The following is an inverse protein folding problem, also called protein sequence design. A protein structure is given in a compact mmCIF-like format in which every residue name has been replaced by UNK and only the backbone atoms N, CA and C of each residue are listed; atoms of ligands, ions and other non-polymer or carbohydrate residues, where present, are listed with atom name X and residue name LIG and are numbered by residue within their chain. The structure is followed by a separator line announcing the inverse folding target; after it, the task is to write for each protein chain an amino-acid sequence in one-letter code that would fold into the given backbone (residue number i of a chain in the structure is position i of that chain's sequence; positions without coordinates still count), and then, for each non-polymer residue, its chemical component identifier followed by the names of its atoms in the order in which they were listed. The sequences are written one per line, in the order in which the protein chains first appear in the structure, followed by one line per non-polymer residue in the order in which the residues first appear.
data_IF_953161464817
#
_entry.id   IF_953161464817
#
_cell.length_a   1.000
_cell.length_b   1.000
_cell.length_c   1.000
_cell.angle_alpha   90.00
_cell.angle_beta   90.00
_cell.angle_gamma   90.00
#
_symmetry.space_group_name_H-M   'P 1'
#
loop_
_entity.id
_entity.type
_entity.pdbx_description
1 polymer ?
#
# COMPACT_ATOMS: atom_id res chain seq x y z
N UNK A 1 -18.04 24.90 -30.29
CA UNK A 1 -17.67 23.43 -29.61
C UNK A 1 -16.42 23.07 -29.71
N UNK A 2 -16.13 22.49 -28.53
CA UNK A 2 -15.08 21.75 -28.31
C UNK A 2 -15.37 20.27 -28.43
N UNK A 3 -14.54 19.70 -29.17
CA UNK A 3 -15.10 18.18 -29.38
C UNK A 3 -13.43 17.92 -28.50
N UNK A 4 -14.01 16.73 -27.86
CA UNK A 4 -13.31 16.47 -26.76
C UNK A 4 -12.31 14.54 -27.57
N UNK A 5 -11.60 14.64 -28.01
CA UNK A 5 -10.84 13.04 -28.27
C UNK A 5 -10.19 12.45 -27.28
N UNK A 6 -11.04 11.09 -26.89
CA UNK A 6 -10.31 10.35 -25.58
C UNK A 6 -9.76 9.20 -26.57
N UNK A 7 -8.87 9.18 -25.81
CA UNK A 7 -7.99 8.07 -26.24
C UNK A 7 -7.02 7.02 -25.55
N UNK A 8 -7.27 5.70 -25.43
CA UNK A 8 -6.50 4.84 -24.64
C UNK A 8 -5.06 4.67 -24.75
N UNK A 9 -3.97 4.55 -23.96
CA UNK A 9 -2.56 4.41 -24.60
C UNK A 9 -2.12 3.36 -23.72
N UNK A 10 -1.58 2.21 -24.34
CA UNK A 10 -1.13 1.00 -23.97
C UNK A 10 0.12 0.83 -24.20
N UNK A 11 0.75 0.92 -23.17
CA UNK A 11 2.48 0.72 -22.92
C UNK A 11 3.17 -0.42 -23.06
N UNK A 12 3.49 -0.55 -24.50
CA UNK A 12 3.83 -1.34 -24.61
C UNK A 12 5.45 -1.50 -24.54
N UNK A 13 6.23 -2.72 -24.05
CA UNK A 13 7.16 -2.79 -23.01
C UNK A 13 7.35 -2.52 -21.95
N UNK A 14 6.41 -2.65 -20.96
CA UNK A 14 6.63 -2.02 -19.65
C UNK A 14 7.35 -3.17 -18.59
N UNK A 15 8.02 -3.90 -19.41
CA UNK A 15 9.05 -4.60 -18.61
C UNK A 15 10.59 -3.75 -18.60
N UNK A 16 10.75 -2.89 -19.39
CA UNK A 16 12.06 -1.87 -19.22
C UNK A 16 11.97 -1.05 -18.24
N UNK A 17 10.82 -0.62 -17.39
CA UNK A 17 11.16 -0.21 -16.27
C UNK A 17 11.16 -0.89 -15.47
N UNK A 18 12.60 -1.68 -15.19
CA UNK A 18 12.94 -2.35 -14.24
C UNK A 18 13.11 -2.03 -12.83
N UNK A 19 13.22 -0.63 -12.71
CA UNK A 19 13.10 0.05 -11.35
C UNK A 19 12.01 0.72 -10.89
N UNK A 20 12.00 0.52 -9.50
CA UNK A 20 10.67 1.30 -9.22
C UNK A 20 11.17 2.59 -9.33
N UNK A 21 9.98 3.59 -8.93
CA UNK A 21 10.32 4.88 -8.92
C UNK A 21 9.33 5.44 -9.88
N UNK A 22 9.14 6.96 -9.97
CA UNK A 22 8.75 8.33 -10.67
C UNK A 22 9.29 8.56 -11.97
N UNK A 23 8.76 7.98 -13.16
CA UNK A 23 8.57 8.98 -14.56
C UNK A 23 8.26 9.33 -15.31
N UNK A 24 8.84 9.80 -15.81
CA UNK A 24 7.95 10.90 -16.87
C UNK A 24 8.03 10.47 -18.50
N UNK A 25 6.99 10.22 -19.08
CA UNK A 25 6.96 10.12 -20.34
C UNK A 25 6.62 11.03 -21.23
N UNK A 26 7.55 11.94 -22.18
CA UNK A 26 6.89 12.80 -23.02
C UNK A 26 5.86 12.33 -23.88
N UNK A 27 4.98 12.60 -24.11
CA UNK A 27 4.09 11.96 -25.39
C UNK A 27 3.81 13.63 -26.29
N UNK A 28 3.25 13.46 -27.63
CA UNK A 28 3.65 14.39 -28.83
C UNK A 28 2.45 13.32 -29.09
N UNK A 29 1.52 14.21 -29.48
CA UNK A 29 0.22 14.18 -29.49
C UNK A 29 0.84 14.77 -31.96
N UNK A 30 0.18 14.31 -32.52
CA UNK A 30 0.26 14.07 -34.12
C UNK A 30 -1.21 14.10 -34.89
N UNK A 31 -0.90 14.64 -35.95
CA UNK A 31 -2.50 14.18 -36.33
C UNK A 31 -1.81 13.88 -37.86
N UNK A 32 -2.32 12.62 -38.75
CA UNK A 32 -2.40 12.60 -40.41
C UNK A 32 -3.39 13.48 -40.89
N UNK A 33 -2.90 13.76 -42.42
CA UNK A 33 -4.38 15.18 -42.99
C UNK A 33 -5.12 13.39 -43.67
N UNK A 34 -5.84 13.62 -44.72
CA UNK A 34 -6.03 12.55 -45.83
C UNK A 34 -5.34 12.20 -46.84
N UNK A 35 -4.47 12.55 -47.20
CA UNK A 35 -2.96 12.64 -47.93
C UNK A 35 -1.70 11.75 -47.18
N UNK A 36 -2.17 11.82 -45.82
CA UNK A 36 -1.16 11.36 -45.11
C UNK A 36 0.00 11.65 -44.78
N UNK A 37 -0.11 12.94 -44.69
CA UNK A 37 0.90 13.79 -44.06
C UNK A 37 0.83 13.84 -42.62
N UNK A 38 2.29 13.92 -42.44
CA UNK A 38 1.92 13.98 -40.40
C UNK A 38 2.27 15.51 -40.01
N UNK A 39 1.24 15.90 -39.33
CA UNK A 39 1.27 17.43 -38.79
C UNK A 39 1.20 17.25 -37.18
N UNK A 40 2.59 17.99 -36.92
CA UNK A 40 2.30 18.36 -35.47
C UNK A 40 1.86 19.27 -35.02
N UNK A 41 0.74 19.39 -33.42
CA UNK A 41 -0.22 19.85 -32.94
C UNK A 41 1.07 20.58 -31.85
N UNK A 42 0.64 22.21 -31.81
CA UNK A 42 0.96 22.83 -31.46
C UNK A 42 0.35 22.98 -30.04
N UNK A 43 1.77 22.99 -28.70
CA UNK A 43 1.13 22.59 -27.57
C UNK A 43 0.78 21.44 -27.31
N UNK A 44 1.20 20.36 -28.45
CA UNK A 44 0.74 19.09 -28.66
C UNK A 44 1.79 18.24 -27.54
N UNK A 45 2.85 18.66 -26.52
CA UNK A 45 3.42 17.50 -26.35
C UNK A 45 3.34 17.52 -24.74
N UNK A 46 2.88 16.08 -24.15
CA UNK A 46 2.33 16.38 -22.57
C UNK A 46 3.25 15.43 -22.27
N UNK A 47 3.43 15.37 -20.60
CA UNK A 47 4.22 14.92 -19.64
C UNK A 47 3.68 14.34 -19.45
N UNK A 48 3.26 12.26 -19.03
CA UNK A 48 2.39 11.53 -18.68
C UNK A 48 3.49 11.12 -17.43
N UNK A 49 3.19 11.06 -16.38
CA UNK A 49 3.96 10.76 -15.03
C UNK A 49 3.21 9.37 -14.68
N UNK A 50 4.43 8.93 -14.88
CA UNK A 50 4.38 7.35 -14.65
C UNK A 50 5.24 6.82 -13.32
N UNK A 51 4.54 5.98 -12.74
CA UNK A 51 5.02 5.49 -11.10
C UNK A 51 5.08 3.79 -11.69
N UNK A 52 6.16 3.59 -11.20
CA UNK A 52 6.43 1.81 -11.27
C UNK A 52 6.43 1.76 -9.89
N UNK A 53 5.69 0.65 -9.93
CA UNK A 53 5.37 0.49 -8.30
C UNK A 53 6.43 -1.19 -8.38
N UNK A 54 7.17 -1.11 -7.40
CA UNK A 54 7.99 -2.49 -7.34
C UNK A 54 7.51 -3.99 -6.36
N UNK A 55 5.81 -4.18 -6.69
CA UNK A 55 5.15 -5.10 -5.94
C UNK A 55 6.24 -5.85 -5.57
N UNK A 56 6.35 -6.22 -4.00
CA UNK A 56 6.41 -6.81 -2.95
C UNK A 56 6.20 -7.98 -2.03
N UNK A 57 4.75 -7.32 -1.96
CA UNK A 57 3.39 -7.88 -0.59
C UNK A 57 2.58 -8.17 -1.40
N UNK A 58 2.29 -9.19 -0.93
CA UNK A 58 0.76 -9.64 -1.56
C UNK A 58 -0.15 -10.49 -0.19
N UNK A 59 -1.28 -10.80 -0.28
CA UNK A 59 -1.90 -11.51 0.02
C UNK A 59 -1.39 -12.83 0.32
N UNK A 60 -1.63 -13.69 1.10
CA UNK A 60 -1.35 -14.75 1.17
C UNK A 60 -2.08 -15.74 2.69
N UNK A 61 -2.09 -17.26 2.24
CA UNK A 61 -2.96 -17.93 3.36
C UNK A 61 -2.27 -18.56 4.45
N UNK A 62 -0.44 -18.69 4.04
CA UNK A 62 0.27 -19.01 5.27
C UNK A 62 0.84 -17.79 5.97
N UNK A 63 0.82 -18.11 7.04
CA UNK A 63 1.92 -16.98 8.19
C UNK A 63 2.55 -16.97 7.59
N UNK A 64 3.58 -15.63 7.65
CA UNK A 64 5.21 -15.00 6.73
C UNK A 64 6.00 -16.38 7.36
N UNK A 65 6.89 -16.43 6.64
CA UNK A 65 8.46 -17.21 6.84
C UNK A 65 9.19 -16.58 8.22
N UNK A 66 9.47 -17.27 8.80
CA UNK A 66 10.68 -16.38 8.97
C UNK A 66 10.32 -15.87 10.50
N UNK A 67 11.58 -15.34 11.65
CA UNK A 67 11.21 -15.08 12.94
C UNK A 67 10.32 -13.22 13.15
N UNK A 68 9.00 -13.52 14.12
CA UNK A 68 8.37 -12.47 14.56
C UNK A 68 9.28 -11.43 14.88
N UNK A 69 9.08 -10.53 14.92
CA UNK A 69 9.90 -8.90 15.64
C UNK A 69 8.95 -8.92 16.78
N UNK A 70 9.34 -9.22 17.77
CA UNK A 70 8.84 -8.26 19.24
C UNK A 70 8.03 -7.39 18.58
N UNK A 71 7.15 -6.89 19.25
CA UNK A 71 6.37 -5.37 19.30
C UNK A 71 7.12 -4.58 20.19
N UNK A 72 7.96 -4.72 20.70
CA UNK A 72 8.52 -4.12 21.88
C UNK A 72 9.55 -3.28 21.28
N UNK A 73 10.24 -4.25 20.33
CA UNK A 73 11.65 -3.94 19.25
C UNK A 73 11.37 -2.64 17.97
N UNK A 74 9.79 -2.13 17.56
CA UNK A 74 9.63 -1.40 16.52
C UNK A 74 8.81 -0.36 17.57
N UNK A 75 8.25 0.85 16.66
CA UNK A 75 7.28 1.94 17.28
C UNK A 75 6.65 2.07 16.30
N UNK A 76 5.42 2.33 16.99
CA UNK A 76 3.72 2.19 15.82
C UNK A 76 3.46 3.79 15.93
N UNK A 77 3.07 4.05 14.95
CA UNK A 77 2.30 5.77 15.11
C UNK A 77 0.74 5.58 14.23
N UNK A 78 0.08 6.53 14.21
CA UNK A 78 -0.87 6.57 13.98
C UNK A 78 -1.24 7.74 13.27
N UNK A 79 -1.80 7.81 12.02
CA UNK A 79 -1.72 9.18 11.21
C UNK A 79 -3.14 9.98 11.72
N UNK A 80 -4.25 9.43 12.69
CA UNK A 80 -5.71 9.38 13.28
C UNK A 80 -5.69 8.65 14.82
N UNK A 81 -5.87 9.53 15.48
CA UNK A 81 -6.06 8.53 16.51
C UNK A 81 -6.88 7.42 16.53
N UNK A 82 -7.13 6.32 16.85
CA UNK A 82 -8.23 5.46 17.31
C UNK A 82 -9.36 6.00 18.13
N UNK A 83 -10.49 5.52 17.68
CA UNK A 83 -12.23 5.81 18.14
C UNK A 83 -12.16 5.06 19.35
N UNK A 84 -11.43 3.96 19.38
CA UNK A 84 -11.69 3.07 20.65
C UNK A 84 -10.31 2.35 20.94
N UNK A 85 -10.02 2.29 22.01
CA UNK A 85 -8.75 1.22 22.26
C UNK A 85 -7.56 2.13 22.62
N UNK A 86 -6.03 1.59 22.53
CA UNK A 86 -5.04 2.23 22.30
C UNK A 86 -3.81 1.81 20.92
N UNK A 87 -3.07 2.44 20.91
CA UNK A 87 -2.05 2.19 19.75
C UNK A 87 -0.85 0.51 20.70
N UNK A 88 -0.75 0.69 21.80
CA UNK A 88 -0.15 -0.93 22.46
C UNK A 88 -1.14 -1.96 22.34
N UNK A 89 -2.22 -2.03 22.20
CA UNK A 89 -3.41 -2.94 21.80
C UNK A 89 -2.93 -3.57 20.17
N UNK A 90 -2.21 -3.31 19.74
CA UNK A 90 -1.98 -3.66 18.29
C UNK A 90 -0.54 -4.31 18.34
N UNK A 91 0.28 -4.70 19.83
CA UNK A 91 1.44 -5.09 19.97
C UNK A 91 1.37 -5.94 20.59
N UNK A 92 0.69 -5.94 21.58
CA UNK A 92 0.59 -6.63 23.12
C UNK A 92 0.61 -8.16 22.77
N UNK A 93 0.36 -8.84 21.96
CA UNK A 93 -0.20 -9.96 21.50
C UNK A 93 -1.44 -10.67 22.38
N UNK A 94 -2.37 -10.08 22.44
CA UNK A 94 -3.57 -10.58 22.79
C UNK A 94 -4.72 -9.95 21.55
N UNK A 95 -5.42 -10.68 20.55
CA UNK A 95 -5.92 -10.50 19.65
C UNK A 95 -7.78 -10.16 20.31
N UNK A 96 -7.97 -10.16 21.26
CA UNK A 96 -9.14 -9.63 22.01
C UNK A 96 -8.59 -8.79 22.51
N UNK A 97 -7.61 -7.34 22.51
CA UNK A 97 -7.56 -6.33 22.70
C UNK A 97 -7.43 -5.88 21.09
N UNK A 98 -8.30 -4.60 20.86
CA UNK A 98 -8.50 -4.24 19.64
C UNK A 98 -8.40 -2.93 19.60
N UNK A 99 -8.66 -2.06 18.39
CA UNK A 99 -8.64 -0.83 18.51
C UNK A 99 -9.19 -0.41 17.13
N UNK A 100 -10.61 0.87 16.99
CA UNK A 100 -11.57 0.77 15.72
C UNK A 100 -10.56 2.15 15.10
N UNK A 101 -10.02 1.74 13.97
CA UNK A 101 -9.68 3.11 12.87
C UNK A 101 -11.17 3.62 12.42
N UNK A 102 -11.39 4.99 12.18
CA UNK A 102 -12.23 5.62 11.99
C UNK A 102 -12.49 5.31 10.67
N UNK A 103 -13.73 5.55 10.28
CA UNK A 103 -14.59 5.78 8.48
C UNK A 103 -13.27 6.47 7.09
N UNK A 104 -12.68 6.03 6.84
CA UNK A 104 -11.95 6.81 5.26
C UNK A 104 -10.78 6.27 5.82
N UNK A 105 -9.51 6.87 5.16
CA UNK A 105 -8.20 6.24 5.31
C UNK A 105 -7.32 6.83 6.59
N UNK A 106 -6.64 5.70 6.86
CA UNK A 106 -5.78 5.44 8.29
C UNK A 106 -4.43 5.37 8.27
N UNK A 107 -3.66 6.00 8.20
CA UNK A 107 -2.17 5.43 8.21
C UNK A 107 -1.14 4.81 9.54
N UNK A 108 -0.99 3.83 9.16
CA UNK A 108 0.24 3.24 10.48
C UNK A 108 1.90 3.25 9.76
N UNK A 109 2.62 3.86 10.64
CA UNK A 109 3.36 4.11 10.52
C UNK A 109 4.20 2.86 11.31
N UNK A 110 5.60 1.96 10.93
CA UNK A 110 6.05 0.87 11.79
C UNK A 110 7.73 1.66 11.77
N UNK A 111 8.33 2.10 12.88
CA UNK A 111 9.76 2.46 12.81
C UNK A 111 10.49 0.57 13.61
N UNK A 112 11.22 0.17 12.72
CA UNK A 112 11.99 -1.24 12.89
C UNK A 112 13.55 -0.57 13.80
N UNK A 113 13.49 0.68 13.67
CA UNK A 113 14.59 0.98 14.29
C UNK A 113 15.94 0.81 13.41
N UNK A 114 15.86 -0.13 12.94
CA UNK A 114 17.26 -0.22 11.91
C UNK A 114 16.46 -0.59 10.30
N UNK A 115 17.37 -0.56 9.38
CA UNK A 115 16.91 -1.11 8.17
C UNK A 115 17.33 -3.07 8.45
N UNK A 116 15.72 -3.67 8.17
CA UNK A 116 15.27 -5.09 8.27
C UNK A 116 14.87 -5.24 6.37
N UNK A 117 15.52 -6.46 6.45
CA UNK A 117 15.29 -7.73 5.65
C UNK A 117 13.48 -8.02 6.55
N UNK A 118 12.37 -7.35 5.65
CA UNK A 118 10.85 -8.02 6.04
C UNK A 118 10.91 -8.97 5.41
N UNK A 119 9.86 -10.45 5.84
CA UNK A 119 9.28 -11.47 5.49
C UNK A 119 8.20 -11.12 4.65
N UNK A 120 7.27 -10.59 5.86
CA UNK A 120 5.76 -10.22 6.38
C UNK A 120 5.06 -9.82 7.10
N UNK A 121 3.56 -9.02 7.11
CA UNK A 121 3.50 -8.36 8.12
C UNK A 121 2.09 -9.63 8.29
N UNK A 122 1.89 -9.41 9.57
CA UNK A 122 0.03 -10.11 9.51
C UNK A 122 -0.38 -8.92 10.42
N UNK A 123 -1.70 -8.55 9.84
CA UNK A 123 -3.19 -7.88 10.41
C UNK A 123 -3.76 -8.87 11.32
N UNK A 124 -3.94 -8.43 12.52
CA UNK A 124 -4.91 -8.87 13.81
C UNK A 124 -6.22 -8.10 13.45
N UNK A 125 -7.97 -8.75 13.34
CA UNK A 125 -8.88 -7.95 13.30
C UNK A 125 -9.52 -8.79 14.29
N UNK A 126 -10.27 -8.01 15.18
CA UNK A 126 -11.34 -8.16 16.22
C UNK A 126 -12.25 -8.76 15.40
N UNK A 127 -12.84 -9.80 15.23
CA UNK A 127 -14.42 -10.13 14.51
C UNK A 127 -15.63 -10.31 15.60
N UNK A 128 -16.47 -9.35 15.58
CA UNK A 128 -17.45 -9.11 16.52
C UNK A 128 -18.57 -9.98 16.31
N UNK A 129 -19.02 -11.36 16.23
CA UNK A 129 -20.37 -11.67 15.40
C UNK A 129 -21.57 -10.87 15.61
N UNK A 130 -22.08 -10.23 14.47
CA UNK A 130 -23.53 -9.05 14.55
C UNK A 130 -23.16 -7.67 14.29
N UNK A 131 -21.50 -7.94 14.45
CA UNK A 131 -21.06 -6.25 13.89
C UNK A 131 -20.13 -6.66 13.24
N UNK A 132 -20.54 -5.45 11.91
CA UNK A 132 -19.60 -5.30 10.50
C UNK A 132 -18.44 -4.46 10.78
N UNK A 133 -17.47 -4.18 11.58
CA UNK A 133 -16.84 -3.20 11.64
C UNK A 133 -14.93 -3.90 11.49
N UNK A 134 -15.18 -3.73 9.97
CA UNK A 134 -13.61 -4.55 9.10
C UNK A 134 -13.42 -3.29 8.53
N UNK A 135 -11.93 -3.39 8.32
CA UNK A 135 -11.14 -3.19 7.58
C UNK A 135 -10.71 -3.62 6.55
N UNK A 136 -11.66 -2.91 4.92
CA UNK A 136 -11.73 -3.27 4.32
C UNK A 136 -10.27 -3.51 3.01
N UNK A 137 -9.47 -2.76 3.02
CA UNK A 137 -7.91 -3.08 2.49
C UNK A 137 -6.93 -2.02 3.52
N UNK A 138 -6.07 -2.40 2.46
CA UNK A 138 -4.44 -2.32 3.19
C UNK A 138 -3.36 -1.91 1.76
N UNK A 139 -2.81 -1.05 2.25
CA UNK A 139 -1.93 -0.74 1.19
C UNK A 139 -0.12 -0.47 1.91
N UNK A 140 0.63 -1.56 1.17
CA UNK A 140 1.84 -1.35 2.08
C UNK A 140 3.38 -0.47 1.58
N UNK A 141 3.77 0.28 2.22
CA UNK A 141 4.96 0.95 1.69
C UNK A 141 6.24 0.95 2.21
N UNK A 142 7.26 1.04 1.73
CA UNK A 142 8.17 1.29 2.66
C UNK A 142 9.49 2.40 2.24
N UNK A 143 10.14 2.53 3.34
CA UNK A 143 11.10 3.91 3.28
C UNK A 143 12.55 3.19 4.46
N UNK A 144 13.66 3.55 3.65
CA UNK A 144 15.03 3.54 4.27
C UNK A 144 15.27 4.60 4.98
N UNK A 145 14.33 5.92 5.07
CA UNK A 145 14.65 7.16 5.67
C UNK A 145 13.69 8.00 6.68
N UNK A 146 12.71 6.82 6.22
CA UNK A 146 11.00 8.09 6.41
C UNK A 146 10.34 9.12 5.90
N UNK A 147 11.29 9.64 4.84
CA UNK A 147 11.34 10.52 4.12
C UNK A 147 10.24 10.01 2.41
N UNK A 148 11.54 9.47 1.94
CA UNK A 148 10.91 8.70 0.75
C UNK A 148 10.12 7.65 0.64
N UNK A 149 8.96 7.41 0.22
CA UNK A 149 8.48 6.11 0.13
C UNK A 149 7.70 5.42 -0.70
N UNK A 150 8.37 4.22 -1.19
CA UNK A 150 7.99 3.56 -2.13
C UNK A 150 6.97 2.55 -1.49
N UNK A 151 5.44 2.40 -2.53
CA UNK A 151 4.48 1.39 -2.48
C UNK A 151 5.00 0.07 -2.77
N UNK A 152 5.02 -0.95 -2.08
CA UNK A 152 5.38 -2.53 -1.59
C UNK A 152 4.18 -3.07 -2.85
N UNK A 153 3.02 -2.47 -2.58
CA UNK A 153 2.06 -3.49 -2.91
C UNK A 153 0.59 -2.56 -3.51
N UNK A 154 -0.33 -3.30 -4.35
CA UNK A 154 -1.65 -2.69 -4.82
C UNK A 154 -2.24 -2.64 -3.48
N UNK A 155 -3.90 -2.47 -3.51
CA UNK A 155 -4.71 -2.73 -2.27
C UNK A 155 -4.58 -4.17 -2.49
N UNK A 156 -4.59 -4.37 -0.67
CA UNK A 156 -4.74 -5.82 -0.96
C UNK A 156 -6.28 -6.01 0.02
N UNK A 157 -7.19 -6.85 -0.19
CA UNK A 157 -8.26 -6.67 0.58
C UNK A 157 -8.13 -7.55 1.79
N UNK A 158 -8.34 -6.91 2.80
CA UNK A 158 -8.58 -8.05 3.76
C UNK A 158 -9.60 -8.65 4.37
N UNK A 159 -9.37 -9.53 4.76
CA UNK A 159 -10.65 -10.86 4.79
C UNK A 159 -11.15 -10.45 6.09
N UNK A 160 -12.54 -11.00 6.31
CA UNK A 160 -13.00 -11.05 7.98
C UNK A 160 -12.97 -12.04 8.50
N UNK A 161 -11.41 -12.10 9.02
CA UNK A 161 -10.92 -13.31 9.41
C UNK A 161 -10.02 -12.60 11.13
N UNK A 162 -9.96 -13.31 11.88
CA UNK A 162 -8.77 -12.97 13.04
C UNK A 162 -7.08 -12.62 12.36
N UNK A 163 -7.23 -12.93 11.36
CA UNK A 163 -5.47 -13.18 10.85
C UNK A 163 -5.60 -13.00 9.52
N UNK A 164 -5.09 -11.42 9.09
CA UNK A 164 -4.64 -11.60 7.38
C UNK A 164 -3.19 -11.81 7.29
N UNK A 165 -2.90 -12.69 6.52
CA UNK A 165 -1.03 -12.82 5.95
C UNK A 165 -1.02 -11.57 5.31
N UNK A 166 -0.11 -10.90 5.16
CA UNK A 166 0.74 -10.79 3.22
C UNK A 166 2.35 -10.56 3.76
N UNK A 167 2.08 -11.35 3.13
CA UNK A 167 3.71 -12.13 2.63
C UNK A 167 4.39 -11.39 1.43
N UNK A 168 5.75 -11.43 1.85
CA UNK A 168 7.13 -10.58 1.21
C UNK A 168 7.08 -11.91 -0.62
N UNK A 169 7.01 -10.92 -1.32
CA UNK A 169 7.12 -11.90 -2.51
C UNK A 169 8.75 -11.98 -2.80
N UNK A 170 9.76 -11.24 -2.71
CA UNK A 170 11.01 -10.89 -2.73
C UNK A 170 11.75 -10.04 -1.82
N UNK A 171 12.81 -10.17 -1.20
CA UNK A 171 13.87 -9.53 -0.55
C UNK A 171 12.97 -8.32 -0.46
N UNK A 172 12.82 -7.48 0.86
CA UNK A 172 12.41 -6.30 1.05
C UNK A 172 13.42 -5.68 2.29
N UNK A 173 14.04 -4.80 2.04
CA UNK A 173 15.22 -4.02 3.02
C UNK A 173 14.85 -2.61 3.25
N UNK A 174 13.72 -2.61 4.61
CA UNK A 174 13.59 -0.98 5.30
C UNK A 174 13.98 -1.27 6.66
N UNK A 175 13.65 0.59 6.52
CA UNK A 175 13.69 1.06 8.28
C UNK A 175 11.96 1.04 8.65
N UNK A 176 11.36 1.86 7.93
CA UNK A 176 9.87 1.86 8.07
C UNK A 176 8.95 1.38 6.82
N UNK A 177 7.94 0.86 7.23
CA UNK A 177 6.60 0.70 6.65
C UNK A 177 5.77 1.26 6.99
N UNK A 178 5.22 1.38 6.13
CA UNK A 178 4.05 2.56 6.68
C UNK A 178 2.61 1.19 5.76
N UNK A 179 1.82 1.17 6.33
CA UNK A 179 0.02 0.42 6.03
C UNK A 179 -0.47 1.25 6.32
N UNK A 180 -1.40 1.65 5.16
CA UNK A 180 -2.36 2.61 4.56
C UNK A 180 -3.56 2.07 4.63
N UNK A 181 -4.31 1.87 5.25
CA UNK A 181 -5.97 1.24 5.86
C UNK A 181 -6.86 2.14 4.87
N UNK A 182 -7.80 1.44 4.18
CA UNK A 182 -9.29 1.92 4.30
C UNK A 182 -9.89 1.10 5.35
N UNK A 183 -11.35 2.06 5.67
CA UNK A 183 -12.38 2.03 5.56
C UNK A 183 -13.83 2.52 5.70
N UNK A 184 -14.47 1.58 4.76
CA UNK A 184 -15.63 1.80 4.30
C UNK A 184 -17.03 2.08 5.47
N UNK A 185 -17.10 1.59 6.28
CA UNK A 185 -17.98 1.68 7.37
C UNK A 185 -17.41 2.61 8.58
N UNK A 186 -18.50 2.41 9.50
CA UNK A 186 -18.65 3.50 10.65
C UNK A 186 -17.02 3.32 11.36
N UNK A 187 -16.70 1.73 11.41
CA UNK A 187 -15.28 1.94 12.08
C UNK A 187 -14.25 0.55 11.33
N UNK A 188 -13.33 0.67 11.38
CA UNK A 188 -12.50 -0.84 11.39
C UNK A 188 -11.92 -1.12 12.37
N UNK A 189 -11.90 -2.38 12.53
CA UNK A 189 -11.07 -3.04 13.62
C UNK A 189 -9.47 -3.43 13.34
N UNK A 190 -8.75 -3.01 14.32
CA UNK A 190 -7.69 -3.67 14.28
C UNK A 190 -7.56 -4.26 15.58
N UNK A 191 -6.51 -5.34 15.78
CA UNK A 191 -6.12 -6.01 17.09
C UNK A 191 -4.38 -6.07 17.54
N UNK A 192 -4.02 -6.87 16.02
CA UNK A 192 -2.44 -6.84 16.49
C UNK A 192 -1.55 -6.56 14.85
N UNK A 193 -0.49 -6.52 14.55
CA UNK A 193 0.28 -5.97 14.18
C UNK A 193 1.57 -6.94 14.04
N UNK A 194 2.40 -7.41 13.47
CA UNK A 194 3.05 -8.60 13.73
C UNK A 194 4.07 -8.05 11.98
N UNK A 195 5.36 -8.10 12.67
CA UNK A 195 6.04 -8.16 11.49
C UNK A 195 7.15 -9.35 11.30
N UNK A 196 7.42 -9.63 10.22
CA UNK A 196 8.47 -11.37 10.15
C UNK A 196 9.60 -10.60 9.56
N UNK A 197 10.76 -10.76 10.02
CA UNK A 197 12.11 -11.00 8.80
C UNK A 197 12.90 -11.82 8.84
#
# INVERSE_FOLDING_TARGET
NQEYVQATVHLQHAEKFTVAGEYVLPMRAVFYDKDGNKHNIAGGEVLIPINVVDIAFANAAATPSGTMIPGSNYQLSLSTPLQYGTIENLTDGDTEQYGYLPHGTSTLTIDLNQTTTVKGIRIGMYILTGFEYYTDKVRVYGSTDGAKWLPLSEDIRLHETTWNNINATKSVNVRYLKLEFSVSDSYGSLSEIEVFK
#
